data_IF_259019807401
#
_entry.id   IF_259019807401
#
_cell.length_a   1.000
_cell.length_b   1.000
_cell.length_c   1.000
_cell.angle_alpha   90.00
_cell.angle_beta   90.00
_cell.angle_gamma   90.00
#
_symmetry.space_group_name_H-M   'P 1'
#
loop_
_entity.id
_entity.type
_entity.pdbx_description
1 polymer ?
#
# COMPACT_ATOMS: atom_id res chain seq x y z
N UNK A 1 -19.57 -14.59 -21.50
CA UNK A 1 -20.67 -14.53 -21.76
C UNK A 1 -21.15 -13.31 -20.93
N UNK A 2 -21.51 -12.55 -21.31
CA UNK A 2 -22.07 -11.48 -20.82
C UNK A 2 -23.58 -11.48 -20.08
N UNK A 3 -23.10 -12.06 -18.94
CA UNK A 3 -24.66 -11.84 -17.68
C UNK A 3 -25.09 -11.17 -17.19
N UNK A 4 -26.13 -10.41 -17.98
CA UNK A 4 -27.11 -9.06 -17.56
C UNK A 4 -27.83 -9.86 -16.28
N UNK A 5 -27.62 -8.65 -15.30
CA UNK A 5 -27.67 -9.12 -14.20
C UNK A 5 -28.99 -7.85 -13.60
N UNK A 6 -30.13 -8.77 -13.43
CA UNK A 6 -31.16 -8.29 -13.59
C UNK A 6 -31.43 -7.39 -11.84
N UNK A 7 -31.44 -5.90 -12.06
CA UNK A 7 -31.30 -5.30 -10.73
C UNK A 7 -32.70 -5.30 -9.93
N UNK A 8 -32.83 -6.07 -9.12
CA UNK A 8 -33.78 -5.87 -7.95
C UNK A 8 -33.16 -4.57 -7.07
N UNK A 9 -34.52 -3.86 -6.95
CA UNK A 9 -34.54 -2.87 -5.94
C UNK A 9 -34.23 -3.04 -4.84
N UNK A 10 -32.72 -2.44 -3.84
CA UNK A 10 -32.76 -3.01 -2.52
C UNK A 10 -31.43 -4.28 -2.16
N UNK A 11 -30.91 -4.62 -3.21
CA UNK A 11 -29.53 -5.08 -3.07
C UNK A 11 -28.68 -4.63 -3.54
N UNK A 12 -27.23 -4.54 -3.41
CA UNK A 12 -25.97 -3.95 -3.52
C UNK A 12 -25.48 -4.47 -5.05
N UNK A 13 -25.28 -3.22 -6.25
CA UNK A 13 -25.23 -3.64 -7.22
C UNK A 13 -23.20 -4.53 -7.20
N UNK A 14 -23.63 -5.80 -7.50
CA UNK A 14 -22.08 -6.50 -8.03
C UNK A 14 -21.67 -6.12 -9.27
N UNK A 15 -20.59 -5.38 -8.87
CA UNK A 15 -19.78 -5.21 -10.57
C UNK A 15 -18.83 -6.34 -10.38
N UNK A 16 -19.11 -7.21 -11.65
CA UNK A 16 -17.61 -8.60 -11.67
C UNK A 16 -16.83 -7.63 -12.71
N UNK A 17 -15.89 -6.78 -12.56
CA UNK A 17 -14.62 -6.72 -12.96
C UNK A 17 -13.46 -7.58 -13.93
N UNK A 18 -13.55 -8.53 -13.94
CA UNK A 18 -12.94 -9.93 -14.52
C UNK A 18 -11.45 -9.04 -14.61
N UNK A 19 -10.89 -8.92 -15.62
CA UNK A 19 -9.33 -9.12 -16.16
C UNK A 19 -8.87 -7.34 -15.73
N UNK A 20 -10.14 -6.53 -15.57
CA UNK A 20 -9.92 -5.16 -15.09
C UNK A 20 -9.02 -5.42 -13.64
N UNK A 21 -9.88 -6.00 -12.71
CA UNK A 21 -9.15 -5.69 -11.68
C UNK A 21 -7.92 -6.51 -11.78
N UNK A 22 -7.53 -7.46 -12.12
CA UNK A 22 -5.95 -7.50 -12.19
C UNK A 22 -5.39 -7.02 -12.52
N UNK A 23 -5.61 -6.06 -13.62
CA UNK A 23 -5.28 -4.20 -14.05
C UNK A 23 -4.70 -3.50 -12.71
N UNK A 24 -6.09 -3.58 -11.95
CA UNK A 24 -6.16 -2.20 -11.07
C UNK A 24 -4.98 -2.86 -10.12
N UNK A 25 -4.81 -4.41 -9.54
CA UNK A 25 -4.02 -5.50 -8.79
C UNK A 25 -2.55 -4.56 -9.16
N UNK A 26 -2.19 -4.54 -10.59
CA UNK A 26 -0.69 -4.67 -11.01
C UNK A 26 -0.61 -3.13 -10.73
N UNK A 27 -1.36 -2.19 -11.16
CA UNK A 27 -1.01 -0.58 -11.12
C UNK A 27 -1.02 -0.36 -9.48
N UNK A 28 -2.25 -0.82 -8.84
CA UNK A 28 -1.62 -0.58 -7.59
C UNK A 28 -0.05 -0.98 -6.97
N UNK A 29 0.56 -2.04 -7.53
CA UNK A 29 1.63 -2.37 -6.98
C UNK A 29 2.92 -1.38 -7.57
N UNK A 30 2.34 -1.14 -9.03
CA UNK A 30 3.31 -0.12 -9.63
C UNK A 30 3.15 1.88 -8.95
N UNK A 31 1.98 1.84 -8.19
CA UNK A 31 1.37 3.03 -7.76
C UNK A 31 2.42 3.18 -6.26
N UNK A 32 2.09 1.92 -5.56
CA UNK A 32 2.71 1.90 -4.41
C UNK A 32 4.62 2.69 -3.92
N UNK A 33 5.02 1.26 -5.19
CA UNK A 33 6.85 1.62 -5.17
C UNK A 33 7.01 2.93 -5.63
N UNK A 34 6.09 3.37 -6.94
CA UNK A 34 6.75 4.86 -7.37
C UNK A 34 5.86 5.97 -6.59
N UNK A 35 4.91 5.93 -5.86
CA UNK A 35 4.33 6.87 -4.57
C UNK A 35 5.55 6.93 -3.40
N UNK A 36 5.93 6.02 -3.10
CA UNK A 36 7.46 6.09 -2.15
C UNK A 36 8.12 6.72 -2.28
N UNK A 37 8.64 6.32 -3.55
CA UNK A 37 10.62 6.75 -4.18
C UNK A 37 10.19 8.55 -4.88
N UNK A 38 8.73 8.84 -4.97
CA UNK A 38 8.90 10.48 -5.19
C UNK A 38 8.63 11.17 -4.07
N UNK A 39 7.92 10.81 -2.78
CA UNK A 39 7.99 11.19 -1.48
C UNK A 39 9.08 11.08 -0.67
N UNK A 40 10.29 11.34 -0.87
CA UNK A 40 11.52 11.09 -0.69
C UNK A 40 12.56 12.11 -0.21
N UNK A 41 13.95 11.86 0.11
CA UNK A 41 14.96 13.08 0.46
C UNK A 41 15.13 14.13 0.90
N UNK A 42 14.40 13.66 2.38
CA UNK A 42 14.29 13.88 3.77
C UNK A 42 15.26 12.98 4.42
N UNK A 43 16.12 13.09 5.63
CA UNK A 43 16.69 11.70 6.36
C UNK A 43 15.41 11.20 7.07
N UNK A 44 15.44 10.02 6.39
CA UNK A 44 14.85 8.81 7.44
C UNK A 44 13.56 8.34 6.71
N UNK A 45 13.14 9.50 5.78
CA UNK A 45 11.75 9.95 5.15
C UNK A 45 10.82 8.51 4.82
N UNK A 46 11.59 8.01 3.41
CA UNK A 46 11.46 7.12 3.13
C UNK A 46 11.14 5.72 3.99
N UNK A 47 12.06 5.40 4.88
CA UNK A 47 11.75 4.20 5.94
C UNK A 47 10.88 4.79 6.71
N UNK A 48 10.49 5.80 7.17
CA UNK A 48 9.98 6.36 8.33
C UNK A 48 8.40 6.15 7.84
N UNK A 49 7.72 6.70 6.73
CA UNK A 49 6.48 6.40 5.92
C UNK A 49 6.22 4.75 5.80
N UNK A 50 7.08 3.93 5.55
CA UNK A 50 6.99 2.71 4.97
C UNK A 50 6.53 2.02 6.63
N UNK A 51 7.22 1.94 7.66
CA UNK A 51 6.70 1.80 8.88
C UNK A 51 5.58 2.05 9.54
N UNK A 52 5.17 3.57 9.32
CA UNK A 52 4.11 4.15 9.74
C UNK A 52 3.21 3.34 9.03
N UNK A 53 2.97 2.88 7.65
CA UNK A 53 2.06 2.32 6.71
C UNK A 53 1.67 0.98 7.70
N UNK A 54 3.40 0.30 7.17
CA UNK A 54 3.69 -1.33 7.96
C UNK A 54 2.50 -1.48 9.26
N UNK A 55 2.88 -0.52 10.05
CA UNK A 55 2.03 -0.41 11.88
C UNK A 55 0.69 -0.25 11.43
N UNK A 56 0.05 0.87 10.59
CA UNK A 56 -1.17 0.65 10.36
C UNK A 56 -2.07 -0.68 9.87
N UNK A 57 -0.97 -1.12 8.95
CA UNK A 57 -1.65 -2.76 8.08
C UNK A 57 -1.51 -4.27 9.26
N UNK A 58 -0.59 -3.97 10.07
CA UNK A 58 -0.78 -4.69 11.44
C UNK A 58 -1.85 -4.84 12.15
N UNK A 59 -2.22 -3.51 12.67
CA UNK A 59 -2.80 -2.91 13.91
C UNK A 59 -4.54 -3.04 12.80
N UNK A 60 -4.82 -3.21 11.64
CA UNK A 60 -5.89 -3.84 10.74
C UNK A 60 -6.16 -5.07 10.66
N UNK A 61 -4.91 -5.57 10.08
CA UNK A 61 -4.73 -7.36 10.33
C UNK A 61 -5.44 -7.74 12.02
N UNK A 62 -5.05 -7.52 13.29
CA UNK A 62 -5.17 -7.51 14.31
C UNK A 62 -6.65 -7.57 14.36
N UNK A 63 -7.21 -5.83 13.94
CA UNK A 63 -8.71 -5.40 14.16
C UNK A 63 -9.58 -6.59 13.31
N UNK A 64 -9.36 -6.51 11.92
CA UNK A 64 -9.81 -7.98 11.32
C UNK A 64 -9.90 -9.02 12.23
N UNK A 65 -9.00 -9.78 12.68
CA UNK A 65 -9.10 -10.54 13.12
C UNK A 65 -10.23 -11.12 14.35
N UNK A 66 -10.04 -10.19 15.41
CA UNK A 66 -10.61 -9.97 16.67
C UNK A 66 -12.35 -9.13 16.85
N UNK A 67 -12.93 -8.69 15.64
CA UNK A 67 -13.75 -8.45 15.28
C UNK A 67 -14.93 -9.18 14.73
N UNK A 68 -14.45 -10.50 14.09
CA UNK A 68 -15.25 -10.85 13.07
C UNK A 68 -15.87 -11.99 13.44
N UNK A 69 -16.04 -12.75 14.58
CA UNK A 69 -16.31 -14.24 15.08
C UNK A 69 -18.20 -14.52 14.43
N UNK A 70 -18.30 -13.57 14.53
CA UNK A 70 -20.26 -13.66 14.06
C UNK A 70 -21.18 -13.34 12.90
N UNK A 71 -20.13 -12.54 11.69
CA UNK A 71 -20.40 -12.30 10.72
C UNK A 71 -20.69 -12.12 9.19
N UNK A 72 -19.59 -13.27 9.19
CA UNK A 72 -18.72 -12.92 8.21
C UNK A 72 -18.56 -14.72 7.39
N UNK A 73 -19.23 -14.82 6.51
CA UNK A 73 -19.27 -16.46 5.93
C UNK A 73 -17.79 -16.50 5.27
N UNK A 74 -17.45 -17.95 5.72
CA UNK A 74 -15.85 -18.22 6.09
C UNK A 74 -14.79 -17.53 6.39
N UNK A 75 -15.47 -17.37 7.82
CA UNK A 75 -14.52 -16.89 8.80
C UNK A 75 -13.32 -17.57 8.85
N UNK A 76 -12.91 -18.76 8.69
CA UNK A 76 -11.49 -19.37 8.25
C UNK A 76 -10.52 -19.04 7.39
N UNK A 77 -11.10 -18.31 6.25
CA UNK A 77 -10.61 -17.81 4.94
C UNK A 77 -9.91 -16.34 5.40
N UNK A 78 -10.70 -15.77 5.98
CA UNK A 78 -10.40 -14.20 6.38
C UNK A 78 -9.26 -14.60 7.14
N UNK A 79 -9.37 -15.21 8.15
CA UNK A 79 -8.21 -15.59 9.39
C UNK A 79 -6.90 -15.83 9.01
N UNK A 80 -6.32 -16.43 7.61
CA UNK A 80 -5.88 -17.04 6.72
C UNK A 80 -5.07 -15.80 5.67
N UNK A 81 -5.98 -15.12 5.42
CA UNK A 81 -5.65 -14.05 4.82
C UNK A 81 -4.94 -13.36 5.56
N UNK A 82 -5.37 -12.48 7.01
CA UNK A 82 -4.48 -11.75 7.93
C UNK A 82 -3.44 -12.27 8.28
N UNK A 83 -3.27 -13.56 8.58
CA UNK A 83 -2.03 -14.15 8.84
C UNK A 83 -1.12 -13.71 8.18
N UNK A 84 -1.20 -14.34 6.41
CA UNK A 84 -0.56 -14.12 5.54
C UNK A 84 0.11 -13.08 5.63
N UNK A 85 -0.81 -12.02 5.39
CA UNK A 85 -0.15 -10.66 5.45
C UNK A 85 0.41 -9.99 6.35
N UNK A 86 0.64 -10.00 8.24
CA UNK A 86 1.16 -10.39 9.05
C UNK A 86 2.32 -11.08 9.36
N UNK A 87 2.27 -12.26 8.62
CA UNK A 87 4.07 -13.10 8.65
C UNK A 87 4.60 -12.05 7.14
N UNK A 88 4.10 -11.58 6.50
CA UNK A 88 4.96 -10.35 5.62
C UNK A 88 4.82 -9.10 6.46
N UNK A 89 4.16 -8.41 7.16
CA UNK A 89 4.57 -6.89 8.00
C UNK A 89 5.14 -7.14 9.12
N UNK A 90 5.13 -8.18 9.75
CA UNK A 90 6.46 -7.60 11.23
C UNK A 90 7.57 -8.20 10.36
N UNK A 91 8.41 -9.25 9.83
CA UNK A 91 9.68 -9.00 9.43
C UNK A 91 10.10 -7.65 8.75
N UNK A 92 8.78 -7.30 7.84
CA UNK A 92 8.97 -5.90 6.98
C UNK A 92 9.45 -4.67 8.17
N UNK A 93 8.48 -4.42 9.18
CA UNK A 93 8.67 -3.33 9.86
C UNK A 93 10.03 -3.20 10.79
N UNK A 94 10.23 -4.95 10.65
CA UNK A 94 11.34 -5.24 11.74
C UNK A 94 12.90 -4.74 11.06
N UNK A 95 12.70 -5.08 9.93
CA UNK A 95 13.93 -5.13 8.96
C UNK A 95 13.96 -2.87 9.51
N UNK A 96 12.93 -2.62 8.48
CA UNK A 96 12.75 -1.09 8.33
C UNK A 96 13.10 -0.54 9.23
N UNK A 97 12.59 -0.80 10.76
CA UNK A 97 13.62 -0.13 11.95
C UNK A 97 14.81 -0.12 11.91
N UNK A 98 15.33 -1.88 11.65
CA UNK A 98 16.82 -1.46 12.22
C UNK A 98 17.23 -0.67 10.98
N UNK A 99 17.05 -0.84 9.75
CA UNK A 99 17.44 0.30 8.76
C UNK A 99 17.23 1.90 9.34
N UNK A 100 16.05 1.74 10.21
CA UNK A 100 15.80 3.72 9.90
C UNK A 100 17.03 4.01 10.98
N UNK A 101 17.64 3.27 11.68
CA UNK A 101 18.57 3.27 12.72
C UNK A 101 19.71 4.01 12.10
N UNK A 102 20.15 3.66 10.69
CA UNK A 102 21.17 4.13 10.22
C UNK A 102 20.29 5.26 9.11
N UNK A 103 19.19 5.26 8.77
CA UNK A 103 18.95 5.93 7.43
C UNK A 103 18.14 7.72 8.44
N UNK A 104 17.93 7.51 9.90
CA UNK A 104 17.35 8.39 10.51
C UNK A 104 18.24 9.46 10.41
N UNK A 105 17.89 10.94 10.74
CA UNK A 105 18.66 12.33 10.69
C UNK A 105 19.61 12.05 11.83
N UNK A 106 21.16 12.54 11.80
CA UNK A 106 21.53 12.53 10.46
C UNK A 106 21.83 10.90 10.02
N UNK A 107 21.60 10.87 8.63
CA UNK A 107 21.91 10.03 8.48
C UNK A 107 23.03 9.55 7.78
N UNK A 108 23.60 7.90 7.93
CA UNK A 108 24.53 7.49 7.57
C UNK A 108 24.79 6.63 6.46
N UNK A 109 23.48 6.25 6.41
CA UNK A 109 23.40 5.52 4.50
C UNK A 109 21.74 5.88 3.67
N UNK A 110 22.16 5.81 2.93
CA UNK A 110 20.94 6.41 1.96
C UNK A 110 20.26 4.62 1.19
N UNK A 111 19.00 4.63 1.37
CA UNK A 111 18.07 3.61 1.53
C UNK A 111 17.79 3.09 -0.09
N UNK A 112 17.96 4.45 -0.80
CA UNK A 112 17.85 4.40 -2.76
C UNK A 112 16.66 3.99 -3.38
N UNK A 113 16.37 3.85 -4.10
CA UNK A 113 15.37 2.95 -5.10
C UNK A 113 14.82 1.63 -4.81
N UNK A 114 15.87 0.60 -4.11
CA UNK A 114 16.06 -0.68 -4.07
C UNK A 114 14.81 -0.78 -3.03
N UNK A 115 14.97 0.48 -1.73
CA UNK A 115 13.87 -0.17 -0.66
C UNK A 115 12.93 0.58 -0.89
N UNK A 116 12.55 1.73 -1.72
CA UNK A 116 10.90 2.27 -2.13
C UNK A 116 10.56 1.62 -3.02
N UNK A 117 11.06 0.54 -3.63
CA UNK A 117 10.80 -0.93 -4.80
C UNK A 117 10.12 -1.93 -4.08
N UNK A 118 11.20 -2.46 -2.78
CA UNK A 118 10.93 -3.35 -1.63
C UNK A 118 9.61 -2.97 -1.12
N UNK A 119 9.79 -1.94 -0.64
CA UNK A 119 8.48 -0.93 0.39
C UNK A 119 7.35 -1.38 -0.07
N UNK A 120 7.15 -0.51 -1.33
CA UNK A 120 6.06 -0.46 -1.99
C UNK A 120 5.17 -1.78 -2.66
N UNK A 121 6.38 -2.55 -2.91
CA UNK A 121 5.73 -4.23 -3.48
C UNK A 121 5.34 -4.76 -1.83
N UNK A 122 6.00 -5.16 -1.04
CA UNK A 122 5.68 -5.64 0.34
C UNK A 122 4.12 -5.21 0.73
N UNK A 123 4.14 -3.60 1.11
CA UNK A 123 2.83 -3.43 1.05
C UNK A 123 1.83 -3.59 0.26
N UNK A 124 1.71 -3.24 -0.91
CA UNK A 124 0.89 -4.03 -2.27
C UNK A 124 0.78 -5.38 -1.63
N UNK A 125 1.55 -5.90 -1.86
CA UNK A 125 1.12 -7.62 -1.43
C UNK A 125 0.33 -7.89 -0.43
N UNK A 126 0.73 -7.77 1.03
CA UNK A 126 -0.14 -7.93 2.15
C UNK A 126 -1.15 -7.22 1.61
N UNK A 127 -1.72 -6.53 1.25
CA UNK A 127 -3.13 -5.56 1.33
C UNK A 127 -3.60 -6.92 0.03
N UNK A 128 -2.89 -7.26 -0.99
CA UNK A 128 -3.44 -8.23 -2.13
C UNK A 128 -3.54 -9.12 -1.64
N UNK A 129 -2.51 -9.89 -0.86
CA UNK A 129 -3.01 -11.31 -0.32
C UNK A 129 -4.01 -11.42 0.94
N UNK A 130 -3.86 -9.89 1.75
CA UNK A 130 -5.22 -9.66 2.97
C UNK A 130 -5.91 -9.62 2.43
N UNK A 131 -6.84 -9.69 1.01
CA UNK A 131 -8.21 -8.35 0.96
C UNK A 131 -8.54 -7.09 1.20
N UNK A 132 -7.40 -6.22 1.34
CA UNK A 132 -7.90 -4.75 1.67
C UNK A 132 -7.40 -3.73 0.77
N UNK A 133 -7.10 -3.97 -0.29
CA UNK A 133 -6.53 -3.07 -1.08
C UNK A 133 -6.45 -1.87 -0.91
N UNK A 134 -8.10 -1.50 -0.66
CA UNK A 134 -8.59 -0.35 -0.36
C UNK A 134 -8.87 0.83 0.35
N UNK A 135 -8.34 -0.41 1.56
CA UNK A 135 -7.55 0.24 2.84
C UNK A 135 -6.16 0.73 2.74
N UNK A 136 -5.37 0.00 1.93
CA UNK A 136 -4.15 0.77 1.66
C UNK A 136 -4.05 1.47 0.98
N UNK A 137 -4.52 2.37 0.40
CA UNK A 137 -5.15 3.50 -0.29
C UNK A 137 -5.06 4.38 0.56
N UNK A 138 -6.18 4.27 1.84
CA UNK A 138 -6.18 5.07 3.19
C UNK A 138 -5.07 5.42 3.71
N UNK A 139 -3.92 4.84 3.59
CA UNK A 139 -2.92 4.45 4.73
C UNK A 139 -2.07 4.94 3.92
N UNK A 140 -2.30 5.10 2.94
CA UNK A 140 -1.18 6.00 1.33
C UNK A 140 -1.74 7.47 0.84
N UNK A 141 -3.02 7.95 1.86
CA UNK A 141 -3.14 9.17 1.72
C UNK A 141 -1.87 10.59 1.24
N UNK A 142 -0.93 10.52 2.43
CA UNK A 142 0.00 11.16 2.02
C UNK A 142 0.64 11.07 0.70
N UNK A 143 1.00 10.27 0.42
CA UNK A 143 1.90 9.45 -0.78
C UNK A 143 0.87 10.02 -1.88
N UNK A 144 0.10 9.83 -2.18
CA UNK A 144 -1.51 10.25 -3.22
C UNK A 144 -0.94 11.47 -3.46
N UNK A 145 -1.47 12.43 -2.12
CA UNK A 145 -1.44 14.06 -2.24
C UNK A 145 -0.41 14.56 -2.95
N UNK A 146 0.73 13.60 -2.81
CA UNK A 146 2.40 13.94 -3.11
C UNK A 146 2.53 13.76 -4.63
N UNK A 147 1.46 11.93 -5.00
CA UNK A 147 1.38 11.71 -6.19
C UNK A 147 1.38 13.04 -7.29
N UNK A 148 -0.34 13.15 -6.88
CA UNK A 148 -1.48 14.20 -7.39
C UNK A 148 -0.74 15.42 -7.67
N UNK A 149 0.13 15.53 -6.64
CA UNK A 149 0.35 17.39 -6.80
C UNK A 149 1.58 17.04 -8.10
N UNK A 150 2.18 16.17 -7.84
CA UNK A 150 3.23 15.92 -8.48
C UNK A 150 2.95 15.47 -10.16
N UNK A 151 1.39 15.25 -10.54
CA UNK A 151 1.72 14.99 -11.65
C UNK A 151 1.85 16.49 -12.99
N UNK A 152 1.82 17.35 -12.60
CA UNK A 152 1.74 17.91 -13.93
C UNK A 152 2.98 17.97 -14.31
N UNK A 153 3.92 17.93 -13.57
CA UNK A 153 5.87 17.92 -13.70
C UNK A 153 6.10 16.51 -14.02
N UNK A 154 5.30 15.23 -13.75
CA UNK A 154 5.59 13.83 -14.01
C UNK A 154 5.59 13.57 -15.25
N UNK A 155 4.20 14.14 -15.75
CA UNK A 155 3.87 13.91 -17.68
C UNK A 155 4.40 14.98 -18.11
N UNK A 156 5.14 15.88 -18.04
CA UNK A 156 5.76 17.02 -18.72
C UNK A 156 5.86 18.11 -18.92
N UNK A 157 4.13 18.78 -17.95
CA UNK A 157 3.15 19.85 -18.52
C UNK A 157 4.50 20.96 -17.97
N UNK A 158 4.79 20.74 -17.05
CA UNK A 158 5.54 21.74 -16.13
C UNK A 158 7.21 21.12 -15.94
N UNK A 159 7.74 22.00 -16.13
CA UNK A 159 9.11 21.64 -16.24
C UNK A 159 9.53 20.93 -14.88
N UNK A 160 10.26 19.79 -14.69
CA UNK A 160 10.60 18.61 -13.93
C UNK A 160 12.27 18.71 -13.43
N UNK A 161 12.61 19.42 -12.67
CA UNK A 161 14.02 19.42 -12.01
C UNK A 161 14.56 18.04 -11.79
N UNK A 162 15.75 17.91 -11.84
CA UNK A 162 16.09 16.53 -11.72
C UNK A 162 16.24 15.95 -9.91
N UNK A 163 16.07 16.84 -9.27
CA UNK A 163 16.11 16.58 -7.98
C UNK A 163 15.11 17.97 -7.78
N UNK A 164 13.82 17.31 -6.75
CA UNK A 164 12.97 18.70 -6.17
C UNK A 164 12.45 18.44 -4.73
N UNK A 165 14.29 18.26 -4.41
CA UNK A 165 14.52 18.58 -2.70
C UNK A 165 14.46 19.89 -2.50
N UNK A 166 13.96 20.15 -1.23
CA UNK A 166 14.41 21.83 -0.92
C UNK A 166 16.32 22.00 -0.43
#
# INVERSE_FOLDING_TARGET
GITVFEIKPGYPIILNLGVLFYLYMALLSIFCTNAINIYAGINGLEVGQSIIIGCFIIIHNIQQIQLQPNQVDNLELVIRSQLISLEMMIPFVAVSLALLKFNAYPSTVFVGDTYCYFAGMTLAMAAILGHFPETLLVFFIPQIINFLYSIPQLIGIVHCPRHRLP
#
